data_IF_055232560955
#
_entry.id   IF_055232560955
#
_cell.length_a   1.000
_cell.length_b   1.000
_cell.length_c   1.000
_cell.angle_alpha   90.00
_cell.angle_beta   90.00
_cell.angle_gamma   90.00
#
_symmetry.space_group_name_H-M   'P 1'
#
loop_
_entity.id
_entity.type
_entity.pdbx_description
1 polymer ?
#
# COMPACT_ATOMS: atom_id res chain seq x y z
N UNK A 1 13.18 4.24 4.61
CA UNK A 1 12.45 3.54 4.25
C UNK A 1 13.20 3.12 3.34
N UNK A 2 12.03 1.60 3.19
CA UNK A 2 13.21 1.00 1.76
C UNK A 2 12.23 1.43 0.27
N UNK A 3 13.43 1.26 -1.08
CA UNK A 3 12.78 1.41 -2.39
C UNK A 3 11.51 0.79 -2.42
N UNK A 4 11.63 -0.29 -2.23
CA UNK A 4 10.31 -1.53 -1.85
C UNK A 4 9.02 -0.48 -1.03
N UNK A 5 8.96 -0.27 0.07
CA UNK A 5 8.58 0.60 0.83
C UNK A 5 7.85 1.99 -0.09
N UNK A 6 8.47 2.52 -0.60
CA UNK A 6 8.43 3.80 -0.67
C UNK A 6 7.31 3.63 -2.30
N UNK A 7 8.06 2.47 -3.11
CA UNK A 7 7.14 2.16 -4.29
C UNK A 7 5.50 1.38 -3.74
N UNK A 8 5.78 0.65 -3.19
CA UNK A 8 3.88 0.27 -2.20
C UNK A 8 3.04 1.62 -2.24
N UNK A 9 3.92 2.60 -1.09
CA UNK A 9 2.75 3.65 -0.91
C UNK A 9 3.07 4.49 -2.32
N UNK A 10 3.25 4.47 -3.21
CA UNK A 10 2.98 5.22 -4.17
C UNK A 10 1.92 4.81 -4.84
N UNK A 11 1.89 3.55 -5.38
CA UNK A 11 0.70 2.30 -5.64
C UNK A 11 -0.28 2.61 -5.20
N UNK A 12 -0.07 2.97 -3.54
CA UNK A 12 -1.63 2.86 -2.92
C UNK A 12 -1.91 4.35 -2.97
N UNK A 13 -1.37 5.18 -3.39
CA UNK A 13 -1.80 6.71 -3.45
C UNK A 13 -2.21 6.80 -4.95
N UNK A 14 -2.06 6.15 -5.66
CA UNK A 14 -2.11 6.32 -7.57
C UNK A 14 -3.59 5.47 -6.82
N UNK A 15 -3.65 4.25 -6.22
CA UNK A 15 -4.99 4.08 -6.24
C UNK A 15 -6.41 4.58 -5.70
N UNK A 16 -6.27 5.46 -4.81
CA UNK A 16 -6.69 6.18 -3.87
C UNK A 16 -7.29 7.72 -5.15
N UNK A 17 -5.90 7.82 -5.83
CA UNK A 17 -6.55 8.77 -6.61
C UNK A 17 -7.17 8.35 -7.83
N UNK A 18 -7.45 7.15 -8.64
CA UNK A 18 -8.28 6.53 -9.25
C UNK A 18 -9.52 6.51 -8.71
N UNK A 19 -9.47 5.56 -7.56
CA UNK A 19 -10.62 5.70 -7.00
C UNK A 19 -11.82 6.65 -6.82
N UNK A 20 -11.30 8.09 -6.22
CA UNK A 20 -11.78 9.35 -6.47
C UNK A 20 -11.98 9.63 -7.94
N UNK A 21 -11.98 9.01 -8.85
CA UNK A 21 -11.87 9.83 -10.34
C UNK A 21 -12.63 8.90 -11.16
N UNK A 22 -12.95 8.03 -10.58
CA UNK A 22 -14.63 7.01 -11.14
C UNK A 22 -15.49 7.00 -10.50
N UNK A 23 -16.20 6.79 -11.35
CA UNK A 23 -17.84 6.91 -11.01
C UNK A 23 -18.07 5.53 -10.81
N UNK A 24 -18.04 4.66 -11.40
CA UNK A 24 -18.31 3.63 -10.98
C UNK A 24 -17.89 2.76 -9.82
N UNK A 25 -18.87 2.40 -9.00
CA UNK A 25 -18.67 1.83 -7.22
C UNK A 25 -17.95 1.01 -7.46
N UNK A 26 -17.91 -0.24 -8.29
CA UNK A 26 -17.67 -1.22 -8.05
C UNK A 26 -16.00 -1.04 -8.41
N UNK A 27 -15.71 -0.60 -9.48
CA UNK A 27 -14.31 -0.07 -9.80
C UNK A 27 -13.41 0.75 -8.22
N UNK A 28 -14.28 1.37 -7.89
CA UNK A 28 -14.14 1.95 -7.14
C UNK A 28 -13.56 1.67 -5.76
N UNK A 29 -14.46 0.37 -5.01
CA UNK A 29 -14.41 -0.40 -3.89
C UNK A 29 -12.96 -1.45 -4.33
N UNK A 30 -13.13 -2.11 -5.78
CA UNK A 30 -11.51 -2.29 -6.11
C UNK A 30 -10.34 -1.58 -5.66
N UNK A 31 -10.88 -0.52 -6.39
CA UNK A 31 -9.41 0.56 -6.19
C UNK A 31 -9.04 0.72 -4.67
N UNK A 32 -10.07 0.76 -4.03
CA UNK A 32 -9.71 1.04 -2.62
C UNK A 32 -8.71 -0.23 -2.16
N UNK A 33 -9.77 -1.51 -2.09
CA UNK A 33 -9.35 -2.61 -1.89
C UNK A 33 -7.56 -2.68 -2.39
N UNK A 34 -6.97 -2.51 -3.15
CA UNK A 34 -6.18 -2.15 -3.89
C UNK A 34 -5.08 -1.30 -3.38
N UNK A 35 -5.36 -0.53 -2.93
CA UNK A 35 -4.99 0.93 -1.96
C UNK A 35 -4.30 0.17 -0.78
N UNK A 36 -5.58 -0.44 0.00
CA UNK A 36 -5.34 -1.08 1.12
C UNK A 36 -4.15 -2.37 1.20
N UNK A 37 -4.34 -3.08 0.29
CA UNK A 37 -2.85 -4.29 0.21
C UNK A 37 -2.11 -3.70 0.38
N UNK A 38 -1.82 -2.50 -0.71
CA UNK A 38 -0.41 -2.34 -0.91
C UNK A 38 0.26 -1.42 0.48
N UNK A 39 -0.43 -0.81 1.28
CA UNK A 39 -0.65 0.10 2.52
C UNK A 39 -0.06 -1.42 3.86
N UNK A 40 -0.60 -2.35 3.43
CA UNK A 40 -0.52 -3.93 4.42
C UNK A 40 0.81 -4.11 4.13
N UNK A 41 0.96 -4.20 2.68
CA UNK A 41 2.69 -4.95 2.01
C UNK A 41 3.44 -3.98 2.36
N UNK A 42 3.60 -2.73 2.82
CA UNK A 42 4.03 -1.85 3.04
C UNK A 42 4.37 -2.20 4.48
N UNK A 43 3.70 -2.23 5.77
CA UNK A 43 3.77 -2.11 6.66
C UNK A 43 4.19 -3.73 6.92
N UNK A 44 3.92 -4.64 6.05
CA UNK A 44 4.71 -6.05 6.64
C UNK A 44 5.97 -6.24 6.58
N UNK A 45 6.36 -5.15 5.28
CA UNK A 45 7.79 -5.10 5.04
C UNK A 45 8.64 -4.17 6.05
N UNK A 46 8.08 -3.26 6.56
CA UNK A 46 8.36 -2.49 7.63
C UNK A 46 9.07 -3.49 8.93
N UNK A 47 7.63 -3.99 9.10
CA UNK A 47 7.88 -5.03 10.19
C UNK A 47 8.80 -6.02 10.78
N UNK A 48 8.77 -6.40 9.28
CA UNK A 48 9.70 -7.69 8.76
C UNK A 48 11.02 -6.95 8.99
N UNK A 49 11.40 -6.07 8.26
CA UNK A 49 13.18 -5.53 8.67
C UNK A 49 12.75 -4.60 10.16
N UNK A 50 12.61 -4.81 10.71
CA UNK A 50 12.25 -4.23 12.24
C UNK A 50 12.54 -5.31 12.95
N UNK A 51 12.13 -6.41 12.70
CA UNK A 51 12.35 -7.65 13.23
C UNK A 51 13.50 -8.26 12.86
N UNK A 52 14.21 -7.78 12.07
CA UNK A 52 15.88 -8.29 11.25
C UNK A 52 16.77 -7.61 11.95
N UNK A 53 16.29 -6.45 12.46
CA UNK A 53 17.48 -5.51 12.89
C UNK A 53 17.71 -5.57 14.61
N UNK A 54 16.15 -5.70 15.03
CA UNK A 54 16.74 -6.61 16.32
C UNK A 54 17.18 -7.60 17.02
N UNK A 55 18.94 -7.72 16.86
CA UNK A 55 19.07 -9.08 17.66
C UNK A 55 18.70 -9.42 19.18
N UNK A 56 17.65 -10.33 19.62
CA UNK A 56 17.49 -10.44 20.85
C UNK A 56 18.86 -10.64 21.40
#
# INVERSE_FOLDING_TARGET
MSKTTKELKKQARKAEVAAKATADEIVTKELKALASAFRAQAKVIKQNKKKKTSPA
#
